data_IF_996414641593
#
_entry.id   IF_996414641593
#
_cell.length_a   1.000
_cell.length_b   1.000
_cell.length_c   1.000
_cell.angle_alpha   90.00
_cell.angle_beta   90.00
_cell.angle_gamma   90.00
#
_symmetry.space_group_name_H-M   'P 1'
#
loop_
_entity.id
_entity.type
_entity.pdbx_description
1 polymer ?
#
# COMPACT_ATOMS: atom_id res chain seq x y z
N UNK A 1 -21.14 -19.39 -15.51
CA UNK A 1 -20.29 -18.00 -15.07
C UNK A 1 -20.76 -18.23 -13.01
N UNK A 2 -19.94 -17.52 -12.31
CA UNK A 2 -19.89 -17.68 -11.37
C UNK A 2 -20.35 -16.12 -10.65
N UNK A 3 -21.79 -16.46 -9.78
CA UNK A 3 -22.38 -15.36 -9.53
C UNK A 3 -21.53 -14.80 -8.17
N UNK A 4 -21.64 -13.67 -7.85
CA UNK A 4 -20.74 -13.01 -6.79
C UNK A 4 -21.08 -13.14 -5.45
N UNK A 5 -22.71 -13.65 -5.07
CA UNK A 5 -22.83 -14.14 -4.20
C UNK A 5 -21.98 -15.93 -3.77
N UNK A 6 -21.72 -16.33 -5.01
CA UNK A 6 -21.48 -17.50 -4.67
C UNK A 6 -19.46 -17.30 -4.48
N UNK A 7 -18.99 -16.77 -5.46
CA UNK A 7 -17.88 -16.09 -4.67
C UNK A 7 -17.53 -15.75 -3.31
N UNK A 8 -18.67 -14.90 -2.53
CA UNK A 8 -18.46 -14.55 -1.55
C UNK A 8 -18.65 -16.00 -0.34
N UNK A 9 -19.46 -16.49 -0.56
CA UNK A 9 -19.49 -17.85 -0.14
C UNK A 9 -18.55 -18.78 -0.16
N UNK A 10 -18.27 -19.10 -1.04
CA UNK A 10 -17.08 -19.87 -1.33
C UNK A 10 -15.81 -19.57 -0.66
N UNK A 11 -14.99 -17.84 -0.61
CA UNK A 11 -13.83 -17.33 0.17
C UNK A 11 -14.52 -16.91 0.88
N UNK A 12 -15.39 -16.83 1.93
CA UNK A 12 -15.66 -16.58 3.46
C UNK A 12 -15.49 -15.24 3.28
N UNK A 13 -13.97 -15.02 3.50
CA UNK A 13 -13.79 -13.43 3.61
C UNK A 13 -12.51 -13.08 2.95
N UNK A 14 -12.75 -12.25 2.30
CA UNK A 14 -11.26 -11.65 1.85
C UNK A 14 -11.09 -9.89 2.35
N UNK A 15 -10.04 -10.04 3.36
CA UNK A 15 -9.72 -8.77 4.08
C UNK A 15 -8.43 -8.01 3.29
N UNK A 16 -8.85 -7.22 2.63
CA UNK A 16 -7.74 -6.06 2.13
C UNK A 16 -7.19 -4.83 3.08
N UNK A 17 -5.86 -4.71 3.23
CA UNK A 17 -5.51 -3.60 3.93
C UNK A 17 -4.52 -2.71 2.84
N UNK A 18 -4.90 -1.76 3.02
CA UNK A 18 -4.00 -0.59 2.59
C UNK A 18 -2.78 -0.49 3.53
N UNK A 19 -1.39 0.04 3.08
CA UNK A 19 0.12 0.24 3.95
C UNK A 19 -0.23 1.60 4.15
N UNK A 20 0.05 2.73 3.25
CA UNK A 20 0.55 3.76 3.74
C UNK A 20 -1.06 4.84 4.22
N UNK A 21 -0.77 5.21 5.36
CA UNK A 21 -1.32 6.19 6.53
C UNK A 21 -2.28 5.28 6.78
N UNK A 22 -2.17 3.71 6.36
CA UNK A 22 -3.72 3.14 7.15
C UNK A 22 -2.42 1.74 8.21
N UNK A 23 -1.59 1.62 7.74
CA UNK A 23 -1.51 0.17 8.38
C UNK A 23 0.24 1.17 9.25
N UNK A 24 0.89 1.81 8.18
CA UNK A 24 2.04 2.38 9.25
C UNK A 24 2.09 3.85 8.17
N UNK A 25 2.68 4.94 8.86
CA UNK A 25 3.10 6.37 8.60
C UNK A 25 4.52 6.14 7.95
N UNK A 26 4.95 5.62 6.62
CA UNK A 26 6.48 5.79 6.71
C UNK A 26 6.89 7.51 6.31
N UNK A 27 8.77 7.43 6.40
CA UNK A 27 9.45 8.48 6.10
C UNK A 27 9.64 8.48 4.61
N UNK A 28 8.76 9.05 3.61
CA UNK A 28 8.82 8.59 2.61
C UNK A 28 8.04 9.58 1.74
N UNK A 29 8.84 10.10 0.71
CA UNK A 29 8.04 11.52 -0.04
C UNK A 29 8.27 11.51 -1.15
N UNK A 30 7.29 12.23 -1.77
CA UNK A 30 6.91 12.21 -3.38
C UNK A 30 7.77 14.01 -3.34
N UNK A 31 8.69 13.67 -4.58
CA UNK A 31 9.49 15.13 -4.51
C UNK A 31 8.64 15.63 -5.95
N UNK A 32 8.45 16.80 -5.90
CA UNK A 32 7.86 17.50 -7.33
C UNK A 32 8.41 18.60 -7.49
N UNK A 33 8.75 18.13 -9.07
CA UNK A 33 9.70 19.19 -9.97
C UNK A 33 8.48 19.87 -10.51
N UNK A 34 8.40 21.35 -10.68
CA UNK A 34 7.50 22.12 -11.24
C UNK A 34 8.14 23.16 -12.61
N UNK A 35 7.28 22.84 -13.03
CA UNK A 35 7.81 23.56 -15.18
C UNK A 35 8.42 25.12 -14.38
N UNK A 36 8.78 25.54 -14.01
CA UNK A 36 9.85 26.93 -13.65
C UNK A 36 11.03 26.39 -12.34
N UNK A 37 10.91 25.32 -12.36
CA UNK A 37 12.28 24.29 -11.67
C UNK A 37 12.34 24.45 -10.25
N UNK A 38 10.65 24.72 -9.24
CA UNK A 38 10.92 25.52 -8.23
C UNK A 38 10.64 23.78 -8.04
N UNK A 39 10.78 23.32 -6.41
CA UNK A 39 10.54 21.51 -6.06
C UNK A 39 10.00 21.78 -4.64
N UNK A 40 8.98 21.09 -4.35
CA UNK A 40 8.21 20.77 -3.33
C UNK A 40 7.94 19.51 -2.82
N UNK A 41 7.94 18.66 -1.93
CA UNK A 41 7.53 16.90 -1.86
C UNK A 41 6.04 16.83 -0.77
N UNK A 42 6.09 16.24 -1.26
CA UNK A 42 4.56 16.05 -0.69
C UNK A 42 4.48 14.08 0.30
N UNK A 43 3.84 14.42 1.64
CA UNK A 43 3.43 12.80 2.44
C UNK A 43 2.23 12.14 1.42
N UNK A 44 2.38 10.94 1.40
CA UNK A 44 1.14 10.03 0.67
C UNK A 44 -0.11 10.47 0.70
N UNK A 45 -0.63 11.58 2.09
CA UNK A 45 -2.21 11.86 2.19
C UNK A 45 -2.40 12.84 1.54
N UNK A 46 -1.15 14.07 1.21
CA UNK A 46 -0.70 14.92 0.66
C UNK A 46 -1.19 14.67 -1.35
N UNK A 47 -0.36 13.85 -1.18
CA UNK A 47 -0.32 13.52 -2.57
C UNK A 47 -2.08 12.98 -3.42
N UNK A 48 -2.42 12.68 -2.57
CA UNK A 48 -3.77 12.05 -2.73
C UNK A 48 -4.58 13.01 -2.67
N UNK A 49 -4.86 14.05 -2.40
CA UNK A 49 -5.54 15.64 -2.79
C UNK A 49 -4.69 16.38 -3.47
N UNK A 50 -3.52 15.99 -4.08
CA UNK A 50 -2.80 17.14 -4.58
C UNK A 50 -3.39 16.92 -6.27
N UNK A 51 -3.39 18.29 -6.88
CA UNK A 51 -4.20 18.64 -8.35
C UNK A 51 -2.94 19.02 -8.68
N UNK A 52 -2.50 18.18 -9.83
CA UNK A 52 -0.72 18.51 -10.72
C UNK A 52 -1.24 19.76 -11.60
N UNK A 53 -0.05 20.25 -11.88
CA UNK A 53 0.22 20.94 -12.97
C UNK A 53 0.53 20.68 -13.89
N UNK A 54 0.78 21.21 -14.82
CA UNK A 54 1.29 21.15 -16.03
C UNK A 54 2.79 21.31 -16.19
N UNK A 55 3.41 20.00 -16.82
CA UNK A 55 4.61 20.63 -16.64
C UNK A 55 5.50 19.84 -15.10
N UNK A 56 5.05 19.47 -13.84
CA UNK A 56 5.02 18.97 -13.08
C UNK A 56 5.92 17.32 -13.36
N UNK A 57 6.76 17.33 -12.37
CA UNK A 57 7.56 16.12 -12.91
C UNK A 57 7.81 15.31 -11.71
N UNK A 58 7.42 14.06 -11.32
CA UNK A 58 7.27 13.14 -9.69
C UNK A 58 8.34 12.16 -9.65
N UNK A 59 9.06 12.29 -8.77
CA UNK A 59 10.20 11.70 -8.44
C UNK A 59 9.43 10.38 -6.60
N UNK A 60 9.10 9.22 -6.80
CA UNK A 60 8.62 8.46 -6.32
C UNK A 60 9.42 7.31 -5.61
N UNK A 61 11.24 7.69 -5.65
CA UNK A 61 11.90 6.77 -5.44
C UNK A 61 12.71 6.50 -4.32
N UNK A 62 11.35 7.15 -3.08
CA UNK A 62 11.43 6.98 -1.82
C UNK A 62 11.04 5.63 -1.33
N UNK A 63 9.82 5.44 -2.38
CA UNK A 63 8.69 4.35 -2.01
C UNK A 63 9.72 3.37 -2.45
N UNK A 64 10.45 3.39 -3.35
CA UNK A 64 11.22 1.97 -3.30
C UNK A 64 12.71 1.85 -2.49
N UNK A 65 12.83 2.09 -1.32
CA UNK A 65 13.60 1.68 -0.37
C UNK A 65 13.02 1.17 0.47
N UNK A 66 13.73 -0.21 1.13
CA UNK A 66 13.51 -0.24 2.56
C UNK A 66 12.96 0.66 3.64
N UNK A 67 11.97 -0.04 4.52
CA UNK A 67 11.12 1.04 4.93
C UNK A 67 12.34 1.12 6.39
N UNK A 68 12.59 2.40 6.91
CA UNK A 68 13.24 2.95 8.19
C UNK A 68 12.86 3.14 9.37
N UNK A 69 12.17 2.12 10.25
CA UNK A 69 11.34 2.58 11.54
C UNK A 69 10.38 3.09 11.01
N UNK A 70 9.36 3.03 10.26
CA UNK A 70 7.96 3.26 10.24
C UNK A 70 6.98 3.30 11.14
N UNK A 71 6.46 4.32 11.23
CA UNK A 71 5.80 4.30 12.59
C UNK A 71 3.78 3.53 12.21
N UNK A 72 3.65 2.43 13.23
CA UNK A 72 2.49 1.77 12.89
C UNK A 72 1.27 2.08 13.27
N UNK A 73 -0.04 2.49 12.60
CA UNK A 73 -1.11 2.88 13.23
C UNK A 73 -1.70 1.39 13.82
N UNK A 74 -1.27 1.57 15.56
CA UNK A 74 -1.63 -0.14 16.33
C UNK A 74 -2.90 -0.88 15.92
N UNK A 75 -3.67 0.36 16.23
CA UNK A 75 -5.20 -0.08 16.12
C UNK A 75 -5.42 -0.81 14.46
N UNK A 76 -4.79 -0.73 13.28
CA UNK A 76 -5.02 -1.04 11.85
C UNK A 76 -4.29 -2.05 12.46
N UNK A 77 -2.70 -2.16 12.89
CA UNK A 77 -2.23 -3.38 12.66
C UNK A 77 -2.43 -4.67 13.77
N UNK A 78 -2.84 -4.21 14.68
CA UNK A 78 -4.12 -5.22 15.77
C UNK A 78 -4.89 -5.60 14.83
N UNK A 79 -5.55 -4.94 13.58
CA UNK A 79 -6.89 -5.81 13.09
C UNK A 79 -6.35 -6.81 11.94
N UNK A 80 -4.87 -6.02 11.87
CA UNK A 80 -4.40 -7.23 10.61
C UNK A 80 -4.23 -8.27 11.28
N UNK A 81 -3.46 -8.49 12.57
CA UNK A 81 -2.64 -9.46 13.18
C UNK A 81 -4.09 -10.38 13.39
N UNK A 82 -5.61 -10.25 13.60
CA UNK A 82 -6.52 -10.92 13.93
C UNK A 82 -7.26 -11.64 12.56
N UNK A 83 -6.87 -10.78 11.32
CA UNK A 83 -7.16 -11.35 10.17
C UNK A 83 -6.61 -12.44 9.92
N UNK A 84 -5.06 -12.18 9.61
CA UNK A 84 -4.35 -13.28 10.13
C UNK A 84 -4.47 -14.29 10.52
N UNK A 85 -4.56 -14.22 11.71
CA UNK A 85 -5.03 -15.90 12.80
C UNK A 85 -6.02 -16.06 11.81
N UNK A 86 -7.19 -15.26 11.89
CA UNK A 86 -8.56 -16.28 11.15
C UNK A 86 -8.27 -16.69 9.74
N UNK A 87 -7.54 -16.32 9.14
CA UNK A 87 -7.10 -16.77 7.77
C UNK A 87 -6.70 -18.58 7.87
N UNK A 88 -5.28 -18.35 9.05
CA UNK A 88 -4.25 -19.56 9.37
C UNK A 88 -5.49 -20.64 9.74
N UNK A 89 -6.68 -20.42 10.37
CA UNK A 89 -7.28 -20.93 11.35
C UNK A 89 -8.71 -21.60 10.14
N UNK A 90 -9.26 -20.92 9.63
CA UNK A 90 -10.07 -21.02 8.08
C UNK A 90 -9.68 -21.25 6.84
N UNK A 91 -9.72 -22.18 6.29
CA UNK A 91 -9.50 -22.13 4.42
C UNK A 91 -10.82 -21.27 4.19
N UNK A 92 -10.46 -20.76 2.95
CA UNK A 92 -11.35 -19.87 2.41
C UNK A 92 -10.76 -17.89 2.25
N UNK A 93 -10.80 -18.03 3.70
CA UNK A 93 -10.24 -16.96 4.23
C UNK A 93 -8.86 -15.94 3.86
N UNK A 94 -8.51 -14.74 3.42
CA UNK A 94 -7.62 -14.10 2.45
C UNK A 94 -7.49 -13.03 3.23
N UNK A 95 -5.81 -12.66 3.23
CA UNK A 95 -5.50 -11.34 4.06
C UNK A 95 -4.89 -10.80 2.71
N UNK A 96 -4.79 -9.65 2.48
CA UNK A 96 -3.88 -8.93 1.58
C UNK A 96 -3.20 -7.42 1.39
N UNK A 97 -2.04 -6.86 1.67
CA UNK A 97 -2.07 -5.58 1.52
C UNK A 97 -2.29 -5.43 0.28
N UNK A 98 -2.87 -4.42 -0.07
CA UNK A 98 -2.32 -3.84 -1.34
C UNK A 98 -1.70 -2.72 -1.31
N UNK A 99 -1.07 -2.39 -2.03
CA UNK A 99 -0.53 -1.02 -2.02
C UNK A 99 0.05 -0.05 -3.39
N UNK A 100 -0.55 0.96 -3.30
CA UNK A 100 -0.59 2.14 -4.73
C UNK A 100 1.14 2.05 -5.46
N UNK A 101 2.21 1.86 -3.84
CA UNK A 101 3.59 1.56 -4.60
C UNK A 101 3.61 0.86 -5.41
N UNK A 102 5.09 0.65 -6.21
CA UNK A 102 5.62 0.15 -7.18
C UNK A 102 6.01 -1.32 -6.41
N UNK A 103 6.59 -1.39 -5.61
CA UNK A 103 7.31 -2.41 -5.20
C UNK A 103 6.76 -2.46 -3.81
N UNK A 104 6.66 -4.20 -3.70
CA UNK A 104 5.57 -4.59 -1.93
C UNK A 104 6.69 -5.04 -0.98
N UNK A 105 8.10 -5.64 -2.10
CA UNK A 105 8.91 -5.99 -1.06
C UNK A 105 9.41 -5.58 -0.03
N UNK A 106 9.57 -4.04 0.37
CA UNK A 106 9.96 -3.26 1.40
C UNK A 106 8.45 -3.43 2.61
N UNK A 107 7.63 -3.04 2.04
CA UNK A 107 6.48 -3.64 2.94
C UNK A 107 6.10 -5.23 3.71
N UNK A 108 6.61 -5.79 2.86
CA UNK A 108 6.64 -7.21 3.17
C UNK A 108 7.76 -7.57 4.16
N UNK A 109 8.91 -7.07 3.78
CA UNK A 109 10.08 -7.31 4.62
C UNK A 109 10.25 -6.98 6.36
N UNK A 110 8.86 -5.38 6.30
CA UNK A 110 8.70 -4.73 7.65
C UNK A 110 8.22 -5.97 8.44
N UNK A 111 6.80 -6.08 7.55
CA UNK A 111 5.93 -7.02 8.51
C UNK A 111 6.86 -8.37 8.79
N UNK A 112 7.70 -8.80 8.23
CA UNK A 112 8.20 -9.51 8.55
C UNK A 112 9.35 -9.66 9.87
N UNK A 113 9.96 -8.51 9.89
CA UNK A 113 10.61 -8.13 11.13
C UNK A 113 9.53 -7.92 12.47
N UNK A 114 7.71 -7.94 12.31
CA UNK A 114 7.53 -7.88 13.07
C UNK A 114 6.71 -9.39 13.62
N UNK A 115 7.29 -10.61 13.05
CA UNK A 115 6.56 -11.83 12.77
C UNK A 115 5.49 -12.07 12.29
N UNK A 116 4.99 -10.78 11.29
CA UNK A 116 3.57 -11.48 10.36
C UNK A 116 4.12 -11.48 9.08
N UNK A 117 3.66 -12.66 8.48
CA UNK A 117 3.85 -13.15 6.91
C UNK A 117 2.64 -12.80 6.08
N UNK A 118 2.78 -11.40 5.62
CA UNK A 118 1.94 -11.21 4.45
C UNK A 118 1.76 -10.98 3.30
N UNK A 119 0.78 -11.26 2.65
CA UNK A 119 0.79 -11.24 1.06
C UNK A 119 0.57 -9.83 0.61
N UNK A 120 1.44 -9.04 -0.23
CA UNK A 120 1.71 -7.94 -0.87
C UNK A 120 1.51 -7.96 -2.23
N UNK A 121 0.13 -7.11 -2.72
CA UNK A 121 0.10 -6.86 -4.10
C UNK A 121 0.79 -5.14 -4.58
N UNK A 122 1.49 -4.81 -4.69
CA UNK A 122 2.01 -3.69 -5.29
C UNK A 122 1.27 -3.22 -6.72
N UNK A 123 0.48 -2.26 -6.82
CA UNK A 123 -0.57 -1.99 -7.57
C UNK A 123 -0.57 -0.68 -8.57
N UNK A 124 0.78 -0.12 -7.71
CA UNK A 124 1.36 1.30 -8.58
C UNK A 124 2.75 1.00 -9.37
N UNK A 125 2.27 1.78 -10.33
CA UNK A 125 3.80 2.54 -11.06
C UNK A 125 4.17 3.76 -11.34
N UNK A 126 5.53 3.94 -11.57
CA UNK A 126 6.02 5.03 -11.90
C UNK A 126 5.43 5.41 -13.61
N UNK A 127 5.41 4.53 -14.04
CA UNK A 127 4.82 4.88 -15.64
C UNK A 127 3.05 4.83 -15.19
N UNK A 128 3.17 6.55 -15.87
CA UNK A 128 1.61 6.71 -15.77
C UNK A 128 0.69 5.92 -17.01
N UNK A 129 1.30 5.62 -18.04
CA UNK A 129 0.42 4.54 -18.41
C UNK A 129 0.03 3.41 -18.08
N UNK A 130 0.35 2.92 -17.24
CA UNK A 130 -0.19 1.95 -16.64
C UNK A 130 -0.82 2.13 -15.51
N UNK A 131 -0.85 3.16 -15.18
CA UNK A 131 -1.78 3.65 -14.27
C UNK A 131 -2.95 3.96 -15.02
N UNK A 132 -3.00 4.08 -15.82
CA UNK A 132 -4.34 4.87 -17.15
C UNK A 132 -5.12 4.03 -17.25
N UNK A 133 -4.24 2.40 -17.25
CA UNK A 133 -5.07 1.07 -17.96
C UNK A 133 -6.14 0.99 -16.95
#
# INVERSE_FOLDING_TARGET
>A
MIKLKDILFERKVLSVFDFDDTLAKADAWIYITHADGSKSKLDPAEFAVYNSKEGDDFDFTDFDKMLDNPKIIKKNVDLLRKQLEKAGRHSGRKVTILTARRLGYPIKHFFKTLGLEVYVVPVGSSDPKVKAD
#
